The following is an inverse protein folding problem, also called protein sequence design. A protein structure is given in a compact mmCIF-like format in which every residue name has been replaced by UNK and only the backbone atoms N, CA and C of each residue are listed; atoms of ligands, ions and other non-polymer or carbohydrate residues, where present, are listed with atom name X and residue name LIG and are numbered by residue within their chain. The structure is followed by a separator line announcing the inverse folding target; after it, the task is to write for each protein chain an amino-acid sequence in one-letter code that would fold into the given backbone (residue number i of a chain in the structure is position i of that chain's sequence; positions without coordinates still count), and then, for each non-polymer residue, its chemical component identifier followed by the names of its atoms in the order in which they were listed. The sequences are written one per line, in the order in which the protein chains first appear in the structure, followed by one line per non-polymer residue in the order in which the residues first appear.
data_IF_974327591448
#
_entry.id   IF_974327591448
#
_cell.length_a   1.000
_cell.length_b   1.000
_cell.length_c   1.000
_cell.angle_alpha   90.00
_cell.angle_beta   90.00
_cell.angle_gamma   90.00
#
_symmetry.space_group_name_H-M   'P 1'
#
loop_
_entity.id
_entity.type
_entity.pdbx_description
1 polymer ?
#
# COMPACT_ATOMS: atom_id res chain seq x y z
N UNK A 1 -26.39 -4.63 -14.75
CA UNK A 1 -26.94 -3.55 -15.56
C UNK A 1 -25.78 -2.47 -16.80
N UNK A 2 -25.20 -2.00 -16.10
CA UNK A 2 -23.84 -1.08 -16.74
C UNK A 2 -23.22 -1.55 -17.57
N UNK A 3 -22.61 -2.80 -17.17
CA UNK A 3 -21.71 -3.88 -18.37
C UNK A 3 -22.59 -4.78 -19.28
N UNK A 4 -23.75 -5.33 -19.02
CA UNK A 4 -24.49 -5.32 -19.97
C UNK A 4 -25.12 -4.53 -21.28
N UNK A 5 -25.40 -3.48 -20.73
CA UNK A 5 -25.44 -2.35 -21.64
C UNK A 5 -24.22 -1.98 -22.75
N UNK A 6 -22.98 -1.86 -22.09
CA UNK A 6 -22.14 -1.67 -23.36
C UNK A 6 -21.52 -2.71 -23.70
N UNK A 7 -22.59 -4.28 -23.45
CA UNK A 7 -21.95 -5.29 -24.37
C UNK A 7 -23.01 -5.42 -25.62
N UNK A 8 -24.38 -4.88 -25.53
CA UNK A 8 -25.74 -4.52 -25.86
C UNK A 8 -25.56 -3.70 -27.18
N UNK A 9 -24.36 -2.55 -26.83
CA UNK A 9 -23.96 -1.72 -28.11
C UNK A 9 -23.05 -1.86 -28.89
N UNK A 10 -22.16 -3.54 -28.57
CA UNK A 10 -21.14 -3.86 -29.49
C UNK A 10 -22.15 -5.06 -30.25
N UNK A 11 -23.07 -5.66 -29.71
CA UNK A 11 -23.52 -6.68 -30.19
C UNK A 11 -25.28 -7.46 -29.46
N UNK A 12 -26.52 -6.16 -30.65
CA UNK A 12 -27.40 -6.11 -29.34
C UNK A 12 -28.24 -7.84 -29.64
N UNK A 13 -27.74 -8.30 -30.58
CA UNK A 13 -28.36 -9.71 -30.81
C UNK A 13 -28.06 -10.68 -30.18
N UNK A 14 -26.33 -11.08 -29.83
CA UNK A 14 -25.65 -11.79 -29.13
C UNK A 14 -25.99 -11.68 -27.35
N UNK A 15 -26.17 -9.82 -27.40
CA UNK A 15 -26.50 -9.16 -25.75
C UNK A 15 -28.26 -8.68 -25.38
N UNK A 16 -29.28 -9.59 -25.78
CA UNK A 16 -30.38 -9.31 -25.78
C UNK A 16 -31.13 -8.92 -24.26
N UNK A 17 -30.65 -9.64 -23.21
CA UNK A 17 -31.19 -9.77 -21.67
C UNK A 17 -30.04 -10.25 -21.27
N UNK A 18 -30.19 -9.77 -19.97
CA UNK A 18 -28.50 -9.87 -18.64
C UNK A 18 -28.84 -11.17 -18.41
N UNK A 19 -29.23 -12.42 -18.92
CA UNK A 19 -28.97 -13.46 -18.59
C UNK A 19 -27.87 -14.21 -20.07
N UNK A 20 -28.10 -13.53 -21.03
CA UNK A 20 -27.01 -13.52 -21.90
C UNK A 20 -25.52 -12.89 -21.89
N UNK A 21 -25.44 -12.42 -21.05
CA UNK A 21 -24.03 -11.99 -20.03
C UNK A 21 -23.30 -13.48 -19.74
N UNK A 22 -23.20 -14.17 -20.39
CA UNK A 22 -22.25 -15.81 -19.99
C UNK A 22 -20.91 -15.27 -20.28
N UNK A 23 -19.98 -16.17 -19.52
CA UNK A 23 -18.57 -16.13 -19.81
C UNK A 23 -18.05 -16.43 -21.34
N UNK A 24 -18.36 -16.98 -22.16
CA UNK A 24 -18.76 -17.65 -23.49
C UNK A 24 -18.92 -16.82 -24.30
N UNK A 25 -20.51 -16.13 -24.40
CA UNK A 25 -20.80 -15.09 -25.26
C UNK A 25 -19.74 -14.09 -25.14
N UNK A 26 -19.30 -13.29 -23.95
CA UNK A 26 -18.27 -12.25 -23.40
C UNK A 26 -16.67 -12.41 -24.06
N UNK A 27 -16.50 -13.40 -24.09
CA UNK A 27 -15.50 -14.24 -24.77
C UNK A 27 -15.59 -13.70 -26.13
N UNK A 28 -16.49 -13.68 -27.31
CA UNK A 28 -16.61 -13.64 -28.14
C UNK A 28 -16.40 -12.08 -29.00
N UNK A 29 -17.01 -11.40 -27.73
CA UNK A 29 -16.44 -9.58 -28.35
C UNK A 29 -15.72 -9.06 -27.51
N UNK A 30 -15.14 -9.57 -26.51
CA UNK A 30 -13.73 -9.19 -25.80
C UNK A 30 -12.69 -9.41 -26.76
N UNK A 31 -11.64 -8.35 -27.23
CA UNK A 31 -10.48 -9.24 -27.28
C UNK A 31 -9.49 -8.61 -26.22
N UNK A 32 -9.13 -9.43 -25.77
CA UNK A 32 -8.27 -9.29 -24.38
C UNK A 32 -6.89 -9.68 -25.32
N UNK A 33 -6.22 -8.39 -24.98
CA UNK A 33 -4.54 -8.92 -25.64
C UNK A 33 -3.72 -8.32 -24.49
N UNK A 34 -2.91 -9.12 -24.29
CA UNK A 34 -1.56 -8.35 -22.86
C UNK A 34 -0.67 -7.63 -23.99
N UNK A 35 -0.09 -6.70 -23.14
CA UNK A 35 0.88 -5.67 -23.61
C UNK A 35 2.09 -6.32 -24.40
N UNK A 36 2.13 -7.72 -24.36
CA UNK A 36 3.20 -8.63 -25.04
C UNK A 36 2.91 -8.89 -26.30
N UNK A 37 1.52 -9.22 -26.70
CA UNK A 37 1.00 -8.79 -27.96
C UNK A 37 0.65 -8.57 -28.95
N UNK A 38 0.93 -7.06 -28.05
CA UNK A 38 0.58 -5.61 -28.84
C UNK A 38 1.88 -5.05 -29.55
N UNK A 39 1.92 -5.76 -31.00
CA UNK A 39 2.91 -4.86 -31.61
C UNK A 39 2.75 -3.91 -32.39
N UNK A 40 3.61 -2.92 -33.07
CA UNK A 40 3.55 -1.87 -33.99
C UNK A 40 3.32 -2.75 -35.24
N UNK A 41 2.70 -1.87 -36.15
CA UNK A 41 2.97 -2.38 -37.93
C UNK A 41 4.22 -3.34 -39.02
N UNK A 42 5.56 -2.48 -38.25
CA UNK A 42 6.83 -3.47 -38.12
C UNK A 42 6.62 -4.80 -37.30
N UNK A 43 5.84 -5.79 -36.89
CA UNK A 43 5.60 -6.57 -35.89
C UNK A 43 6.76 -6.15 -34.48
N UNK A 44 6.97 -5.21 -34.19
CA UNK A 44 8.29 -4.89 -32.69
C UNK A 44 7.06 -4.97 -31.63
N UNK A 45 7.44 -5.32 -30.68
CA UNK A 45 6.40 -4.90 -29.23
C UNK A 45 6.38 -3.31 -29.26
N UNK A 46 5.36 -3.18 -28.73
CA UNK A 46 5.11 -1.83 -28.00
C UNK A 46 5.23 -1.60 -27.16
N UNK A 47 5.33 -2.20 -26.35
CA UNK A 47 5.68 -2.05 -24.47
C UNK A 47 6.93 -2.68 -24.05
N UNK A 48 7.91 -1.57 -23.46
CA UNK A 48 9.05 -2.04 -23.14
C UNK A 48 8.94 -3.62 -22.38
N UNK A 49 10.02 -4.01 -22.11
CA UNK A 49 10.11 -5.14 -20.54
C UNK A 49 10.33 -4.64 -19.36
N UNK A 50 9.19 -4.91 -18.27
CA UNK A 50 9.10 -4.93 -17.25
C UNK A 50 10.25 -5.83 -16.15
N UNK A 51 10.83 -5.27 -15.27
CA UNK A 51 11.96 -6.40 -14.31
C UNK A 51 10.94 -6.03 -13.14
N UNK A 52 10.96 -7.15 -12.27
CA UNK A 52 10.57 -7.40 -10.74
C UNK A 52 11.36 -7.81 -10.05
N UNK A 53 12.41 -7.39 -8.75
CA UNK A 53 13.39 -7.61 -7.77
C UNK A 53 12.73 -7.45 -6.62
N UNK A 54 13.51 -7.91 -6.14
CA UNK A 54 12.39 -8.33 -4.52
C UNK A 54 14.24 -7.15 -3.71
N UNK A 55 14.21 -6.75 -2.56
CA UNK A 55 15.29 -6.16 -1.91
C UNK A 55 14.89 -6.91 -0.69
N UNK A 56 15.92 -7.53 0.12
CA UNK A 56 15.31 -7.95 1.40
C UNK A 56 15.95 -7.59 2.33
N UNK A 57 15.11 -7.16 3.53
CA UNK A 57 15.57 -6.83 4.49
C UNK A 57 15.50 -7.68 5.55
N UNK A 58 16.56 -7.24 6.68
CA UNK A 58 17.02 -8.38 7.50
C UNK A 58 16.50 -7.14 9.05
N UNK A 59 15.65 -7.47 9.81
CA UNK A 59 15.33 -7.04 11.40
C UNK A 59 16.74 -6.82 11.91
N UNK A 60 17.44 -6.08 12.67
CA UNK A 60 17.98 -5.47 13.69
C UNK A 60 17.75 -6.90 14.70
N UNK A 61 18.29 -6.99 15.92
CA UNK A 61 17.74 -7.78 16.98
C UNK A 61 16.66 -6.49 17.86
N UNK A 62 17.05 -5.65 17.97
CA UNK A 62 16.00 -4.22 18.63
C UNK A 62 14.66 -4.70 17.71
N UNK A 63 14.55 -4.56 16.42
CA UNK A 63 13.65 -4.98 15.69
C UNK A 63 12.22 -6.08 16.03
N UNK A 64 13.35 -7.10 15.58
CA UNK A 64 13.08 -8.35 15.69
C UNK A 64 12.45 -8.60 17.67
N UNK A 65 12.96 -7.78 18.44
CA UNK A 65 12.02 -8.08 19.78
C UNK A 65 11.22 -7.18 19.94
N UNK A 66 11.10 -6.22 19.18
CA UNK A 66 9.81 -5.47 18.82
C UNK A 66 8.43 -6.38 18.17
N UNK A 67 9.10 -6.35 17.03
CA UNK A 67 8.52 -7.46 15.75
C UNK A 67 7.58 -8.47 16.83
N UNK A 68 8.21 -9.42 17.59
CA UNK A 68 7.75 -10.08 18.33
C UNK A 68 6.77 -9.94 19.00
N UNK A 69 7.26 -8.68 20.37
CA UNK A 69 6.03 -8.25 21.30
C UNK A 69 4.82 -7.71 20.38
N UNK A 70 5.20 -7.07 19.36
CA UNK A 70 3.95 -6.87 18.94
C UNK A 70 2.93 -7.80 18.27
N UNK A 71 3.69 -8.84 17.86
CA UNK A 71 2.76 -10.29 17.00
C UNK A 71 2.28 -10.76 18.18
N UNK A 72 2.61 -10.51 19.50
CA UNK A 72 2.30 -11.20 20.52
C UNK A 72 1.12 -10.74 20.73
N UNK A 73 0.61 -9.18 20.80
CA UNK A 73 -0.09 -8.24 21.31
C UNK A 73 -1.33 -8.26 19.87
N UNK A 74 -1.09 -7.99 18.97
CA UNK A 74 -1.95 -8.33 17.93
C UNK A 74 -2.57 -10.29 17.62
N UNK A 75 -1.75 -11.28 18.13
CA UNK A 75 -1.98 -11.98 18.54
C UNK A 75 -3.43 -12.50 19.30
N UNK A 76 -2.62 -12.14 20.27
CA UNK A 76 -3.87 -11.87 21.79
C UNK A 76 -5.34 -10.90 21.33
N UNK A 77 -4.71 -9.94 20.73
CA UNK A 77 -5.85 -8.92 20.46
C UNK A 77 -6.96 -9.11 19.82
N UNK A 78 -6.15 -9.98 18.52
CA UNK A 78 -7.35 -10.88 17.72
C UNK A 78 -8.18 -11.81 17.95
N UNK A 79 -7.63 -12.78 19.09
CA UNK A 79 -8.52 -13.91 19.33
C UNK A 79 -9.58 -13.68 20.47
N UNK A 80 -9.00 -12.59 20.93
CA UNK A 80 -10.18 -11.58 22.11
C UNK A 80 -11.49 -11.27 20.93
N UNK A 81 -10.94 -10.40 20.12
CA UNK A 81 -11.82 -9.58 18.94
C UNK A 81 -12.38 -11.01 17.92
N UNK A 82 -11.69 -12.00 17.76
CA UNK A 82 -12.98 -13.23 17.01
C UNK A 82 -13.65 -13.77 18.37
N UNK A 83 -13.35 -14.27 19.64
CA UNK A 83 -14.49 -14.75 20.50
C UNK A 83 -15.32 -13.94 21.12
N UNK A 84 -15.54 -12.57 20.77
CA UNK A 84 -16.30 -11.21 20.48
C UNK A 84 -16.89 -11.58 19.26
N UNK A 85 -16.84 -11.88 17.95
CA UNK A 85 -17.14 -11.98 16.72
C UNK A 85 -17.14 -10.32 16.79
N UNK A 86 -16.50 -9.31 16.76
CA UNK A 86 -15.83 -8.02 16.57
C UNK A 86 -15.16 -7.91 15.59
N UNK A 87 -15.73 -7.90 14.49
CA UNK A 87 -14.86 -7.69 13.37
C UNK A 87 -13.74 -6.71 13.13
N UNK A 88 -14.23 -5.24 13.51
CA UNK A 88 -13.62 -3.68 13.88
C UNK A 88 -12.01 -4.29 14.48
N UNK A 89 -12.56 -4.06 15.91
CA UNK A 89 -11.10 -4.85 16.57
C UNK A 89 -9.98 -6.23 16.43
N UNK A 90 -10.43 -7.28 15.68
CA UNK A 90 -9.73 -8.06 14.43
C UNK A 90 -8.97 -7.15 13.27
N UNK A 91 -9.65 -6.65 13.10
CA UNK A 91 -9.32 -5.50 11.61
C UNK A 91 -7.87 -4.46 12.27
N UNK A 92 -7.94 -3.65 13.61
CA UNK A 92 -7.31 -3.13 14.21
C UNK A 92 -5.81 -3.72 14.30
N UNK A 93 -5.87 -5.02 14.69
CA UNK A 93 -4.74 -6.23 14.90
C UNK A 93 -4.49 -6.52 14.16
N UNK A 94 -5.13 -6.39 12.60
CA UNK A 94 -4.46 -6.75 11.20
C UNK A 94 -3.32 -5.40 10.80
N UNK A 95 -4.14 -4.37 11.21
CA UNK A 95 -3.46 -3.13 10.98
C UNK A 95 -2.22 -2.65 11.69
N UNK A 96 -2.28 -3.21 12.58
CA UNK A 96 -0.92 -2.84 13.74
C UNK A 96 0.35 -3.42 13.26
N UNK A 97 -0.14 -5.11 12.63
CA UNK A 97 0.54 -6.01 12.06
C UNK A 97 1.18 -5.74 10.88
N UNK A 98 0.34 -4.68 9.91
CA UNK A 98 1.19 -4.44 8.56
C UNK A 98 2.02 -3.19 8.78
N UNK A 99 1.33 -2.70 9.69
CA UNK A 99 1.87 -1.16 9.78
C UNK A 99 3.66 -1.36 10.69
N UNK A 100 3.79 -2.47 11.41
CA UNK A 100 4.87 -2.95 12.31
C UNK A 100 5.95 -3.46 10.71
N UNK A 101 6.07 -4.10 9.46
CA UNK A 101 6.03 -4.08 8.33
C UNK A 101 6.72 -2.94 7.56
N UNK A 102 5.78 -2.03 7.60
CA UNK A 102 5.64 -0.52 7.16
C UNK A 102 7.15 0.07 7.32
N UNK A 103 6.44 0.57 8.72
CA UNK A 103 8.12 1.03 9.51
C UNK A 103 8.11 1.70 10.90
N UNK A 104 8.79 1.71 11.28
CA UNK A 104 8.85 1.42 12.86
C UNK A 104 8.36 2.67 13.16
N UNK A 105 8.12 4.26 12.25
CA UNK A 105 7.69 5.43 12.87
C UNK A 105 6.53 4.71 12.79
N UNK A 106 5.55 4.22 11.59
CA UNK A 106 4.02 3.87 11.66
C UNK A 106 3.54 2.81 12.46
N UNK A 107 4.58 1.97 13.06
CA UNK A 107 3.89 1.25 14.17
C UNK A 107 3.83 2.21 15.41
N UNK A 108 4.82 2.87 15.83
CA UNK A 108 5.36 4.00 16.95
C UNK A 108 3.78 4.66 17.18
N UNK A 109 3.84 5.57 15.70
CA UNK A 109 2.73 6.75 15.62
C UNK A 109 1.30 5.62 15.88
N UNK A 110 0.73 4.38 15.76
CA UNK A 110 -0.51 3.72 15.98
C UNK A 110 -0.24 3.45 17.36
N UNK A 111 0.59 2.81 17.99
CA UNK A 111 1.15 2.33 19.64
C UNK A 111 0.72 3.42 20.31
N UNK A 112 1.18 4.91 19.63
CA UNK A 112 1.03 5.81 21.04
C UNK A 112 -0.69 6.75 20.82
N UNK A 113 -0.91 6.61 19.27
CA UNK A 113 -2.38 6.94 19.66
C UNK A 113 -3.14 5.78 20.08
N UNK A 114 -3.06 4.86 19.95
CA UNK A 114 -4.16 3.68 20.32
C UNK A 114 -4.00 3.58 21.96
N UNK A 115 -2.62 4.02 22.51
CA UNK A 115 -2.12 4.01 24.36
C UNK A 115 -3.07 5.09 24.94
N UNK A 116 -2.71 6.76 24.14
CA UNK A 116 -3.59 7.86 24.48
C UNK A 116 -5.00 7.68 24.41
N UNK A 117 -5.58 6.88 23.49
CA UNK A 117 -6.87 7.31 23.50
C UNK A 117 -7.44 6.14 24.43
N UNK A 118 -6.83 4.92 25.49
CA UNK A 118 -7.07 4.09 26.18
C UNK A 118 -6.64 4.67 27.37
N UNK A 119 -5.80 5.85 27.89
CA UNK A 119 -5.47 6.65 28.84
C UNK A 119 -6.62 7.34 28.95
N UNK A 120 -7.12 8.54 27.89
CA UNK A 120 -8.25 9.16 28.35
C UNK A 120 -9.61 8.41 28.70
N UNK A 121 -9.52 7.38 28.43
CA UNK A 121 -11.13 6.02 28.63
C UNK A 121 -10.90 6.07 29.76
N UNK A 122 -9.51 5.60 30.43
CA UNK A 122 -9.19 4.93 32.18
C UNK A 122 -9.62 6.69 32.80
N UNK A 123 -9.30 7.95 32.16
CA UNK A 123 -9.21 8.91 32.84
C UNK A 123 -10.75 9.60 33.23
N UNK A 124 -11.84 8.50 32.26
CA UNK A 124 -13.11 9.03 32.75
C UNK A 124 -13.49 10.43 31.55
N UNK A 125 -12.56 10.68 30.53
CA UNK A 125 -12.41 12.02 29.73
C UNK A 125 -12.78 11.77 28.71
N UNK A 126 -13.39 10.29 28.61
CA UNK A 126 -13.64 10.21 26.94
C UNK A 126 -15.28 8.75 26.89
N UNK A 127 -16.00 8.89 26.84
CA UNK A 127 -17.02 8.13 26.44
C UNK A 127 -16.56 6.84 25.52
N UNK A 128 -17.33 5.92 25.87
CA UNK A 128 -16.96 4.40 25.13
C UNK A 128 -17.18 4.75 23.73
N UNK A 129 -16.11 4.71 23.03
CA UNK A 129 -16.18 4.75 21.50
C UNK A 129 -17.21 3.45 21.43
N UNK A 130 -18.27 4.08 19.72
CA UNK A 130 -18.94 3.15 19.33
C UNK A 130 -18.65 3.56 17.77
N UNK A 131 -19.25 2.87 16.41
CA UNK A 131 -18.54 3.05 15.26
C UNK A 131 -20.55 3.59 14.92
N UNK A 132 -20.59 4.84 14.66
CA UNK A 132 -21.89 5.91 13.84
C UNK A 132 -22.18 4.20 12.34
N UNK A 133 -23.50 4.81 12.42
CA UNK A 133 -23.43 3.77 11.25
C UNK A 133 -23.19 3.84 9.74
N UNK A 134 -22.60 5.32 9.18
CA UNK A 134 -21.91 5.53 8.67
C UNK A 134 -20.47 5.02 8.35
N UNK A 135 -19.58 5.62 9.46
CA UNK A 135 -18.32 5.06 10.26
C UNK A 135 -18.28 3.21 10.17
N UNK A 136 -19.61 2.33 10.28
CA UNK A 136 -19.90 0.91 10.27
C UNK A 136 -19.89 0.73 8.42
N UNK A 137 -20.77 1.22 7.97
CA UNK A 137 -20.67 1.18 6.57
C UNK A 137 -19.22 1.21 5.30
N UNK A 138 -18.27 2.32 5.68
CA UNK A 138 -17.23 2.56 5.78
C UNK A 138 -16.01 1.61 6.27
N UNK A 139 -16.30 1.22 7.02
CA UNK A 139 -15.46 -0.23 7.92
C UNK A 139 -15.54 -1.32 6.59
N UNK A 140 -17.00 -1.71 6.72
CA UNK A 140 -17.52 -2.76 5.89
C UNK A 140 -16.81 -2.45 4.62
N UNK A 141 -17.24 -1.38 3.60
CA UNK A 141 -16.76 -0.84 2.56
C UNK A 141 -14.93 -1.26 2.33
N UNK A 142 -14.55 -0.69 3.92
CA UNK A 142 -13.02 -1.43 3.62
C UNK A 142 -12.16 -2.55 3.66
N UNK A 143 -13.07 -3.48 4.59
CA UNK A 143 -12.42 -4.84 4.94
C UNK A 143 -13.06 -5.67 3.41
N UNK A 144 -14.28 -4.83 2.67
CA UNK A 144 -14.23 -5.82 1.81
C UNK A 144 -13.22 -5.46 0.63
N UNK A 145 -13.40 -4.34 -0.07
CA UNK A 145 -12.57 -3.97 -0.82
C UNK A 145 -11.72 -2.89 -0.31
N UNK A 146 -10.04 -3.03 0.16
CA UNK A 146 -9.04 -1.94 0.61
C UNK A 146 -9.00 -0.64 0.24
N UNK A 147 -9.25 -0.65 -1.92
CA UNK A 147 -9.37 0.60 -2.38
C UNK A 147 -10.61 1.29 -2.62
N UNK A 148 -11.91 0.79 -2.09
CA UNK A 148 -12.95 1.59 -2.17
C UNK A 148 -13.26 2.98 -1.53
N UNK A 149 -12.22 3.18 -0.51
CA UNK A 149 -11.95 4.64 0.20
C UNK A 149 -10.95 5.16 0.02
N UNK A 150 -11.65 6.45 -0.45
CA UNK A 150 -10.35 7.53 -0.40
C UNK A 150 -9.07 7.47 0.54
N UNK A 151 -7.55 7.96 0.74
CA UNK A 151 -6.67 7.99 1.84
C UNK A 151 -7.39 8.45 2.98
N UNK A 152 -7.75 9.30 3.03
CA UNK A 152 -8.59 10.53 4.03
C UNK A 152 -9.46 9.77 4.86
N UNK A 153 -10.40 8.74 3.93
CA UNK A 153 -11.73 8.34 5.29
C UNK A 153 -11.02 6.79 5.45
N UNK A 154 -10.02 6.17 4.88
CA UNK A 154 -9.18 5.15 5.16
C UNK A 154 -8.73 5.23 6.48
N UNK A 155 -7.74 7.00 6.76
CA UNK A 155 -7.45 7.07 7.90
C UNK A 155 -8.16 7.44 9.27
N UNK A 156 -9.46 7.74 8.63
CA UNK A 156 -10.52 8.44 9.73
C UNK A 156 -11.23 6.94 10.44
N UNK A 157 -11.00 6.44 9.72
CA UNK A 157 -11.82 5.03 9.94
C UNK A 157 -10.66 4.39 10.96
N UNK A 158 -9.04 4.24 10.34
CA UNK A 158 -8.06 3.49 11.48
C UNK A 158 -7.95 4.28 12.82
N UNK A 159 -7.77 5.54 12.78
CA UNK A 159 -8.41 6.55 13.66
C UNK A 159 -9.06 5.88 14.92
N UNK A 160 -10.31 5.94 14.25
CA UNK A 160 -11.37 5.38 14.69
C UNK A 160 -11.25 4.17 15.84
N UNK A 161 -10.75 2.98 14.67
CA UNK A 161 -10.29 1.90 15.28
C UNK A 161 -9.80 1.90 16.32
N UNK A 162 -8.49 2.46 16.51
CA UNK A 162 -7.96 2.62 17.37
C UNK A 162 -8.27 3.17 18.55
N UNK A 163 -9.30 3.77 19.04
CA UNK A 163 -9.97 3.77 20.05
C UNK A 163 -10.92 2.93 20.43
N UNK A 164 -11.53 1.63 20.07
CA UNK A 164 -12.89 0.85 19.79
C UNK A 164 -11.78 -0.08 21.32
N UNK A 165 -12.60 -0.38 22.46
CA UNK A 165 -12.05 -1.32 23.58
C UNK A 165 -11.94 -2.76 22.59
N UNK A 166 -10.61 -3.42 23.13
CA UNK A 166 -10.56 -4.54 22.48
C UNK A 166 -10.34 -5.86 23.62
N UNK A 167 -9.34 -5.24 24.66
CA UNK A 167 -9.44 -6.39 25.96
C UNK A 167 -9.99 -6.17 26.92
N UNK A 168 -10.46 -6.55 27.89
CA UNK A 168 -11.37 -7.06 28.90
C UNK A 168 -10.54 -6.39 29.99
N UNK A 169 -9.58 -5.96 29.97
CA UNK A 169 -8.73 -5.06 31.18
C UNK A 169 -7.97 -3.85 30.67
N UNK A 170 -8.64 -2.57 30.56
CA UNK A 170 -7.51 -1.34 29.96
C UNK A 170 -6.12 -1.14 30.56
N UNK A 171 -6.06 -1.53 32.45
CA UNK A 171 -4.84 -1.30 32.41
C UNK A 171 -3.68 -1.91 32.06
N UNK A 172 -4.31 -3.33 31.99
CA UNK A 172 -3.58 -4.24 31.62
C UNK A 172 -2.74 -4.38 30.33
N UNK A 173 -3.76 -3.74 29.37
CA UNK A 173 -3.90 -3.40 27.65
C UNK A 173 -2.66 -1.92 27.90
N UNK A 174 -3.40 -1.21 28.49
CA UNK A 174 -2.17 0.08 28.81
C UNK A 174 -0.89 -0.21 28.79
N UNK A 175 -0.56 -1.00 29.81
CA UNK A 175 1.00 -1.67 30.66
C UNK A 175 1.30 -2.30 29.27
N UNK A 176 1.08 -3.21 28.53
CA UNK A 176 1.50 -3.68 27.40
C UNK A 176 1.84 -2.72 26.45
N UNK A 177 1.06 -1.36 26.22
CA UNK A 177 1.18 -0.91 25.11
C UNK A 177 2.36 0.69 25.53
N UNK A 178 2.72 0.63 26.60
CA UNK A 178 3.73 1.40 27.08
C UNK A 178 4.99 0.89 26.82
N UNK A 179 5.15 -0.95 27.26
CA UNK A 179 6.16 -1.45 26.93
C UNK A 179 6.33 -1.58 25.40
N UNK A 180 5.66 -1.68 24.78
CA UNK A 180 5.71 -1.36 23.10
C UNK A 180 6.22 -0.12 22.40
N UNK A 181 5.25 1.27 23.10
CA UNK A 181 5.90 2.58 22.77
C UNK A 181 7.24 2.56 22.88
N UNK A 182 7.32 1.79 24.28
CA UNK A 182 9.35 2.06 24.72
C UNK A 182 10.40 1.54 23.66
N UNK A 183 9.97 0.51 23.80
CA UNK A 183 10.63 -0.93 22.73
C UNK A 183 10.84 0.11 21.28
N UNK A 184 9.67 0.82 20.25
CA UNK A 184 9.94 1.61 19.29
C UNK A 184 10.41 2.30 19.46
N UNK A 185 10.32 3.49 20.59
CA UNK A 185 11.11 4.41 20.77
C UNK A 185 12.81 4.56 21.27
N UNK A 186 12.93 3.21 21.36
CA UNK A 186 14.82 2.61 21.41
C UNK A 186 15.30 2.07 20.21
N UNK A 187 14.47 2.16 19.30
CA UNK A 187 14.90 1.84 17.77
C UNK A 187 15.06 3.49 16.87
N UNK A 188 16.22 3.99 17.24
CA UNK A 188 16.69 4.80 16.37
C UNK A 188 17.07 5.12 14.16
N UNK A 189 17.16 3.66 14.15
CA UNK A 189 17.39 3.41 12.80
C UNK A 189 16.27 2.27 12.45
N UNK A 190 15.78 2.74 11.38
CA UNK A 190 14.62 1.83 10.99
C UNK A 190 15.21 0.70 9.81
N UNK A 191 16.07 -0.25 9.63
CA UNK A 191 16.61 -0.83 8.58
C UNK A 191 16.18 -1.03 7.48
N UNK A 192 14.85 -0.93 7.61
CA UNK A 192 13.68 -1.11 6.38
C UNK A 192 14.11 0.43 5.45
N UNK A 193 13.84 1.89 5.88
CA UNK A 193 14.58 2.81 5.09
C UNK A 193 15.32 3.24 5.05
N UNK A 194 16.76 2.51 6.12
CA UNK A 194 17.41 3.04 5.71
C UNK A 194 18.72 1.78 4.61
N UNK A 195 17.95 0.53 4.23
CA UNK A 195 17.79 -0.48 2.67
C UNK A 195 17.79 0.70 1.58
N UNK A 196 16.02 1.44 1.70
CA UNK A 196 15.82 2.06 0.55
C UNK A 196 16.93 3.20 0.53
N UNK A 197 17.56 3.67 1.60
CA UNK A 197 18.52 4.85 1.28
C UNK A 197 19.67 4.86 0.61
N UNK A 198 20.01 3.24 1.17
CA UNK A 198 21.38 2.70 0.53
C UNK A 198 21.56 2.26 -0.98
N UNK A 199 20.00 1.71 -0.71
CA UNK A 199 19.68 1.13 -2.93
C UNK A 199 20.14 2.57 -3.39
N UNK A 200 19.49 3.72 -2.63
CA UNK A 200 19.16 5.52 -3.92
C UNK A 200 20.32 5.77 -4.24
N UNK A 201 21.41 5.64 -3.13
CA UNK A 201 22.42 5.99 -3.15
C UNK A 201 23.50 5.11 -4.26
N UNK A 202 23.06 4.15 -4.51
CA UNK A 202 24.25 3.56 -5.36
C UNK A 202 23.73 3.11 -6.69
N UNK A 203 22.28 3.94 -6.62
CA UNK A 203 21.27 3.92 -7.84
C UNK A 203 21.81 5.25 -8.44
N UNK A 204 21.61 6.16 -7.85
CA UNK A 204 21.98 7.18 -8.39
C UNK A 204 23.68 7.78 -8.57
N UNK A 205 24.09 7.13 -8.09
CA UNK A 205 25.85 7.36 -8.02
C UNK A 205 26.05 6.46 -9.57
N UNK A 206 25.50 5.56 -10.04
CA UNK A 206 25.17 4.86 -11.23
C UNK A 206 25.32 5.51 -12.21
N UNK A 207 23.99 6.02 -12.24
CA UNK A 207 22.96 6.25 -13.40
C UNK A 207 22.06 7.64 -12.88
N UNK A 208 22.31 8.52 -13.56
CA UNK A 208 20.88 9.45 -13.94
C UNK A 208 19.69 9.04 -13.93
N UNK A 209 18.68 8.55 -12.64
CA UNK A 209 17.46 8.13 -12.94
C UNK A 209 16.04 8.54 -12.01
N UNK A 210 15.10 9.21 -12.25
CA UNK A 210 14.18 9.42 -11.44
C UNK A 210 13.31 8.05 -11.19
N UNK A 211 13.06 7.78 -9.93
CA UNK A 211 12.52 6.96 -9.15
C UNK A 211 11.12 7.53 -8.03
N UNK A 212 10.44 6.59 -8.28
CA UNK A 212 9.00 6.86 -7.63
C UNK A 212 9.52 5.58 -6.56
N UNK A 213 9.17 6.40 -5.00
CA UNK A 213 8.58 5.41 -3.63
C UNK A 213 7.57 5.47 -3.69
N UNK A 214 6.38 3.94 -3.65
CA UNK A 214 5.65 3.95 -3.51
C UNK A 214 5.19 3.38 -1.82
N UNK A 215 4.51 4.17 -0.93
CA UNK A 215 4.01 3.45 0.14
C UNK A 215 2.48 3.81 0.21
N UNK A 216 1.71 2.83 1.29
CA UNK A 216 0.39 2.48 1.78
C UNK A 216 0.45 3.46 3.01
N UNK A 217 0.75 3.80 3.49
CA UNK A 217 0.85 4.76 5.10
C UNK A 217 0.88 6.26 4.46
N UNK A 218 0.72 7.46 5.06
CA UNK A 218 1.56 8.54 5.23
C UNK A 218 1.86 8.63 6.25
N UNK A 219 2.03 8.02 7.50
CA UNK A 219 2.93 8.13 8.82
C UNK A 219 4.27 8.01 8.05
N UNK A 220 4.45 6.53 7.32
CA UNK A 220 5.69 6.37 6.94
C UNK A 220 6.40 7.22 5.22
N UNK A 221 5.02 7.53 4.62
CA UNK A 221 5.31 8.74 3.86
C UNK A 221 6.33 10.09 4.30
N UNK A 222 5.77 10.53 5.58
CA UNK A 222 6.18 12.06 6.09
C UNK A 222 7.50 11.37 7.13
N UNK A 223 7.78 9.82 7.29
CA UNK A 223 8.99 9.54 7.66
C UNK A 223 9.93 9.51 6.72
N UNK A 224 10.14 9.25 5.42
CA UNK A 224 10.70 8.94 4.29
C UNK A 224 10.71 10.32 4.12
N UNK A 225 10.22 11.46 3.76
CA UNK A 225 10.49 12.64 3.97
C UNK A 225 11.41 13.14 4.48
N UNK A 226 10.93 13.11 5.77
CA UNK A 226 11.89 13.58 7.00
C UNK A 226 13.44 13.11 6.65
N UNK A 227 13.81 12.03 6.32
CA UNK A 227 14.67 10.97 6.54
C UNK A 227 15.66 11.47 5.24
N UNK A 228 14.98 12.10 4.15
CA UNK A 228 15.57 12.31 2.75
C UNK A 228 16.01 13.68 3.19
N UNK A 229 15.41 14.54 3.59
CA UNK A 229 15.61 15.78 3.83
C UNK A 229 17.04 16.33 4.97
N UNK A 230 17.09 15.14 6.13
CA UNK A 230 18.42 15.23 6.62
C UNK A 230 19.20 14.66 6.02
N UNK A 231 19.06 14.17 4.59
CA UNK A 231 20.25 13.37 3.71
C UNK A 231 20.16 14.45 2.92
N UNK A 232 19.83 15.40 2.76
CA UNK A 232 19.88 16.26 1.79
C UNK A 232 19.42 15.98 -0.08
N UNK A 233 18.92 15.10 0.36
CA UNK A 233 17.97 14.71 -1.04
C UNK A 233 16.59 15.79 -1.34
N UNK A 234 16.79 15.67 -2.79
CA UNK A 234 15.70 16.53 -3.30
C UNK A 234 14.05 16.02 -3.77
N UNK A 235 13.24 16.17 -3.64
CA UNK A 235 12.01 14.98 -3.95
C UNK A 235 10.97 15.83 -4.01
N UNK A 236 9.69 15.62 -4.40
CA UNK A 236 8.48 15.88 -4.69
C UNK A 236 7.52 14.89 -3.43
N UNK A 237 6.49 14.99 -3.20
CA UNK A 237 5.44 14.36 -2.77
C UNK A 237 3.93 14.01 -3.38
N UNK A 238 3.74 13.18 -3.76
CA UNK A 238 2.35 12.44 -3.77
C UNK A 238 1.44 12.05 -2.76
N UNK A 239 0.29 12.79 -2.23
CA UNK A 239 -0.71 11.82 -1.22
C UNK A 239 -2.12 12.61 -1.15
N UNK A 240 -3.04 11.47 -0.63
CA UNK A 240 -4.68 11.65 -1.14
C UNK A 240 -5.15 13.00 -0.70
N UNK A 241 -4.50 13.74 0.91
CA UNK A 241 -4.76 14.67 1.26
C UNK A 241 -4.65 15.95 0.50
N UNK A 242 -4.09 15.75 -0.87
CA UNK A 242 -3.28 16.91 -1.48
C UNK A 242 -4.68 17.39 -2.75
N UNK A 243 -4.85 18.37 -3.01
CA UNK A 243 -5.57 19.19 -3.72
C UNK A 243 -4.78 18.86 -5.36
N UNK A 244 -6.09 19.03 -6.16
CA UNK A 244 -5.27 18.28 -7.79
C UNK A 244 -4.28 19.44 -8.01
N UNK A 245 -3.96 20.73 -8.17
CA UNK A 245 -3.57 21.59 -8.53
C UNK A 245 -2.02 21.20 -7.81
N UNK A 246 -2.03 20.90 -6.79
CA UNK A 246 -0.94 20.40 -5.57
C UNK A 246 -0.45 19.37 -6.24
N UNK A 247 -1.13 18.40 -6.30
CA UNK A 247 -0.64 16.98 -7.10
C UNK A 247 0.15 17.53 -8.62
N UNK A 248 -0.54 18.40 -9.30
CA UNK A 248 0.19 19.13 -10.64
C UNK A 248 1.56 19.55 -10.57
N UNK A 249 1.32 20.41 -9.16
CA UNK A 249 2.57 21.21 -9.19
C UNK A 249 4.22 20.20 -8.85
N UNK A 250 3.50 19.01 -7.88
CA UNK A 250 4.60 18.23 -7.51
C UNK A 250 4.81 16.79 -8.27
N UNK A 251 3.97 16.74 -9.77
CA UNK A 251 4.50 15.71 -10.72
C UNK A 251 5.27 17.34 -11.71
N UNK A 252 4.97 18.64 -11.88
CA UNK A 252 5.83 19.16 -12.39
C UNK A 252 7.54 19.40 -11.61
N UNK A 253 7.48 19.66 -10.36
CA UNK A 253 8.77 19.76 -9.55
C UNK A 253 9.40 18.43 -9.83
N UNK A 254 8.34 17.50 -9.69
CA UNK A 254 9.40 15.87 -9.79
C UNK A 254 9.97 15.91 -11.48
N UNK A 255 9.48 16.28 -12.67
CA UNK A 255 9.71 15.89 -14.24
C UNK A 255 10.91 17.16 -14.39
N UNK A 256 11.46 17.53 -13.03
CA UNK A 256 13.08 19.13 -13.23
C UNK A 256 13.77 17.78 -12.76
N UNK A 257 15.24 18.42 -13.37
CA UNK A 257 16.54 17.22 -13.45
C UNK A 257 16.81 17.37 -11.97
N UNK A 258 16.88 18.20 -11.44
CA UNK A 258 16.64 18.44 -9.83
C UNK A 258 16.04 17.74 -8.54
N UNK A 259 15.31 17.06 -9.12
CA UNK A 259 14.21 16.45 -8.16
C UNK A 259 14.25 15.15 -8.40
N UNK A 260 15.36 14.26 -8.39
CA UNK A 260 15.10 13.04 -8.62
C UNK A 260 14.00 11.77 -7.90
N UNK A 261 13.60 12.18 -6.70
CA UNK A 261 12.76 11.47 -6.23
C UNK A 261 11.13 11.73 -5.98
N UNK A 262 10.00 10.68 -6.11
CA UNK A 262 8.86 11.14 -6.08
C UNK A 262 8.26 10.35 -4.85
N UNK A 263 8.03 10.51 -3.54
CA UNK A 263 7.87 9.54 -2.74
C UNK A 263 5.52 9.49 -2.71
N UNK A 264 4.96 9.11 -3.14
CA UNK A 264 3.78 8.42 -3.31
C UNK A 264 2.73 7.66 -2.32
N UNK A 265 1.57 7.75 -1.85
CA UNK A 265 0.69 7.94 -1.70
C UNK A 265 0.09 6.54 -2.96
N UNK A 266 -0.89 5.44 -3.01
CA UNK A 266 -1.09 4.24 -3.42
C UNK A 266 -2.63 5.72 -4.03
N UNK A 267 -3.44 6.29 -3.33
CA UNK A 267 -4.77 6.85 -3.48
C UNK A 267 -4.34 7.76 -4.14
N UNK A 268 -3.19 8.42 -4.19
CA UNK A 268 -2.51 9.76 -5.03
C UNK A 268 -1.90 9.36 -6.37
N UNK A 269 -1.43 8.30 -6.58
CA UNK A 269 -0.80 7.68 -7.66
C UNK A 269 -1.67 7.43 -8.97
N UNK A 270 -3.01 7.66 -8.64
CA UNK A 270 -3.86 7.55 -9.34
C UNK A 270 -4.16 8.54 -10.16
N UNK A 271 -4.35 8.26 -11.45
CA UNK A 271 -4.08 9.41 -12.98
C UNK A 271 -2.49 9.92 -13.09
N UNK A 272 -1.49 9.43 -12.38
CA UNK A 272 -0.51 10.01 -12.73
C UNK A 272 0.07 9.87 -14.12
N UNK A 273 0.64 10.83 -14.82
CA UNK A 273 1.47 10.31 -16.05
C UNK A 273 2.87 10.24 -15.91
N UNK A 274 3.57 9.43 -15.53
CA UNK A 274 5.00 9.41 -14.51
C UNK A 274 5.74 8.62 -16.06
N UNK A 275 5.60 7.51 -16.97
CA UNK A 275 6.03 7.00 -18.11
C UNK A 275 7.32 7.55 -18.95
N UNK A 276 6.63 9.05 -18.88
CA UNK A 276 7.73 9.86 -19.53
C UNK A 276 9.49 9.91 -19.58
N UNK A 277 9.20 10.16 -18.02
CA UNK A 277 10.27 10.77 -17.14
C UNK A 277 10.97 10.03 -16.52
N UNK A 278 10.04 8.66 -15.63
CA UNK A 278 10.40 7.73 -14.84
C UNK A 278 10.19 6.12 -15.20
N UNK A 279 11.14 5.46 -15.15
CA UNK A 279 11.19 3.96 -15.33
C UNK A 279 11.28 3.22 -14.63
N UNK A 280 11.57 4.41 -13.21
CA UNK A 280 12.44 3.31 -11.77
C UNK A 280 11.07 3.32 -10.80
N UNK A 281 10.56 1.86 -10.03
CA UNK A 281 9.86 1.92 -8.61
C UNK A 281 10.23 1.39 -7.63
N UNK A 282 9.63 1.82 -6.63
CA UNK A 282 10.42 1.14 -5.40
C UNK A 282 8.74 0.86 -4.75
N UNK A 283 8.54 0.00 -4.53
CA UNK A 283 7.13 -0.29 -3.27
C UNK A 283 7.72 -0.75 -2.62
N UNK A 284 7.60 0.44 -1.39
CA UNK A 284 8.24 0.39 0.31
C UNK A 284 7.68 -1.09 0.83
N UNK A 285 6.72 -0.87 0.66
CA UNK A 285 5.99 -2.10 1.13
C UNK A 285 4.68 -2.18 -0.31
N UNK A 286 3.96 -3.64 -0.12
CA UNK A 286 3.43 -4.29 -1.73
C UNK A 286 1.81 -4.19 -0.96
N UNK A 287 1.18 -3.66 -1.39
CA UNK A 287 -0.26 -4.11 -1.14
C UNK A 287 -0.90 -5.12 -1.43
N UNK A 288 -1.48 -5.78 -0.64
CA UNK A 288 -2.04 -7.18 -0.50
C UNK A 288 -3.02 -7.74 -2.02
N UNK A 289 -3.83 -6.39 -2.78
CA UNK A 289 -4.27 -6.81 -3.58
C UNK A 289 -3.24 -6.44 -5.28
N UNK A 290 -3.23 -7.61 -5.72
CA UNK A 290 -2.68 -7.33 -6.70
C UNK A 290 -2.78 -6.90 -7.91
N UNK A 291 -4.15 -5.94 -7.87
CA UNK A 291 -4.66 -5.02 -9.02
C UNK A 291 -3.79 -3.45 -8.60
N UNK A 292 -3.79 -3.55 -7.33
CA UNK A 292 -3.10 -2.26 -6.97
C UNK A 292 -1.96 -2.44 -7.45
N UNK A 293 -1.18 -3.49 -7.43
CA UNK A 293 0.43 -3.60 -7.68
C UNK A 293 0.31 -3.49 -9.32
N UNK A 294 -0.57 -3.84 -10.04
CA UNK A 294 -0.46 -3.64 -11.40
C UNK A 294 -0.80 -2.11 -11.86
N UNK A 295 -1.99 -1.39 -10.91
CA UNK A 295 -1.89 0.04 -11.52
C UNK A 295 -1.19 0.87 -11.15
N UNK A 296 0.39 0.18 -9.71
CA UNK A 296 1.02 1.07 -9.34
C UNK A 296 2.56 1.20 -10.51
N UNK A 297 3.09 -0.23 -11.21
CA UNK A 297 3.44 -0.75 -12.46
C UNK A 297 3.18 0.32 -13.88
N UNK A 298 1.80 -0.10 -13.99
CA UNK A 298 0.98 1.00 -14.88
C UNK A 298 1.26 2.25 -14.73
N UNK A 299 1.78 2.86 -14.06
CA UNK A 299 2.03 4.35 -13.79
C UNK A 299 2.98 4.68 -14.75
N UNK A 300 4.17 3.56 -14.93
CA UNK A 300 5.53 4.18 -15.53
C UNK A 300 5.23 3.09 -17.02
N UNK A 301 4.32 1.54 -16.62
CA UNK A 301 4.55 0.64 -17.85
C UNK A 301 3.19 1.42 -18.92
N UNK A 302 3.56 2.29 -19.55
CA UNK A 302 2.55 2.83 -20.62
C UNK A 302 3.37 2.72 -21.85
N UNK A 303 2.38 3.13 -22.90
CA UNK A 303 2.54 3.44 -24.17
C UNK A 303 3.84 4.92 -23.74
N UNK A 304 4.43 4.63 -24.91
CA UNK A 304 5.48 5.61 -25.21
C UNK A 304 6.97 5.75 -24.18
N UNK A 305 6.33 4.99 -23.00
CA UNK A 305 7.95 3.89 -22.50
C UNK A 305 9.18 3.86 -23.39
N UNK A 306 10.14 4.74 -23.52
CA UNK A 306 11.51 3.84 -24.09
C UNK A 306 12.60 3.35 -23.37
N UNK A 307 12.32 3.23 -21.67
CA UNK A 307 13.32 2.63 -21.13
C UNK A 307 12.33 1.10 -20.32
N UNK A 308 13.07 0.39 -20.23
CA UNK A 308 12.66 -1.02 -19.33
C UNK A 308 12.32 -0.42 -18.12
N UNK A 309 11.28 -0.77 -17.37
CA UNK A 309 11.00 -0.49 -16.39
C UNK A 309 11.33 -1.48 -15.23
N UNK A 310 11.89 -1.13 -14.05
CA UNK A 310 12.51 -2.06 -13.19
C UNK A 310 11.84 -1.27 -11.76
N UNK A 311 10.91 -2.75 -11.47
CA UNK A 311 10.05 -2.36 -10.14
C UNK A 311 11.14 -3.20 -8.86
N UNK A 312 10.96 -2.74 -8.09
CA UNK A 312 11.82 -3.06 -6.85
C UNK A 312 10.95 -3.01 -5.43
N UNK A 313 11.03 -4.39 -5.10
CA UNK A 313 9.51 -4.72 -3.64
C UNK A 313 10.85 -4.32 -2.56
N UNK A 314 10.70 -3.55 -1.46
CA UNK A 314 11.22 -4.07 -0.27
C UNK A 314 10.15 -4.75 0.42
N UNK A 315 11.39 -5.87 1.39
CA UNK A 315 10.06 -6.91 2.05
C UNK A 315 11.21 -7.34 3.61
N UNK A 316 10.39 -7.30 4.21
CA UNK A 316 10.94 -7.69 5.66
C UNK A 316 11.20 -9.64 5.71
N UNK A 317 12.32 -10.35 5.49
CA UNK A 317 12.48 -11.53 5.97
C UNK A 317 12.17 -12.00 7.03
N UNK A 318 11.90 -13.46 6.93
CA UNK A 318 11.75 -14.35 8.10
C UNK A 318 10.45 -14.03 9.06
N UNK A 319 9.26 -13.18 8.36
CA UNK A 319 8.30 -12.38 8.79
C UNK A 319 7.46 -13.93 8.56
N UNK A 320 5.84 -13.30 9.03
CA UNK A 320 4.88 -14.14 9.19
C UNK A 320 4.12 -13.48 7.26
N UNK A 321 4.61 -12.12 7.04
CA UNK A 321 4.07 -11.01 6.03
C UNK A 321 5.11 -11.87 5.09
N UNK A 322 6.04 -12.26 4.78
CA UNK A 322 7.15 -12.85 3.99
C UNK A 322 6.65 -14.29 3.10
N UNK A 323 5.76 -14.89 3.79
CA UNK A 323 4.99 -15.96 3.11
C UNK A 323 3.71 -15.62 1.88
N UNK A 324 3.12 -14.29 2.77
CA UNK A 324 1.77 -13.31 2.06
C UNK A 324 2.64 -12.82 0.52
N UNK A 325 3.81 -12.10 1.12
CA UNK A 325 4.63 -11.52 -0.35
C UNK A 325 4.86 -13.08 -0.98
N UNK A 326 5.33 -13.67 -0.43
CA UNK A 326 5.69 -15.25 -1.93
C UNK A 326 4.44 -15.32 -2.48
N UNK A 327 2.95 -15.61 -1.64
CA UNK A 327 2.11 -16.33 -2.48
C UNK A 327 1.82 -14.89 -3.31
N UNK A 328 1.66 -13.82 -2.93
CA UNK A 328 1.82 -12.70 -3.80
C UNK A 328 2.40 -12.59 -5.23
N UNK A 329 3.17 -12.76 -5.22
CA UNK A 329 4.58 -12.34 -6.29
C UNK A 329 4.06 -13.70 -6.99
N UNK A 330 3.72 -14.75 -6.63
CA UNK A 330 3.40 -16.01 -7.06
C UNK A 330 1.92 -15.69 -8.06
N UNK A 331 1.23 -14.90 -7.64
CA UNK A 331 -0.40 -14.79 -8.09
C UNK A 331 0.11 -13.42 -9.27
N UNK A 332 0.76 -12.82 -9.16
CA UNK A 332 1.06 -11.79 -10.07
C UNK A 332 1.91 -12.49 -11.34
N UNK A 333 2.58 -13.50 -11.48
CA UNK A 333 3.62 -14.20 -12.14
C UNK A 333 2.43 -14.80 -12.91
N UNK A 334 1.64 -15.81 -12.06
CA UNK A 334 0.02 -16.20 -12.79
C UNK A 334 -0.48 -15.01 -13.38
N UNK A 335 -1.05 -14.25 -13.01
CA UNK A 335 -1.81 -13.13 -13.60
C UNK A 335 -0.92 -12.51 -14.88
N UNK A 336 0.63 -12.77 -15.01
CA UNK A 336 0.77 -12.62 -16.13
C UNK A 336 0.98 -13.97 -16.71
N UNK A 337 1.09 -15.04 -16.59
CA UNK A 337 1.18 -16.28 -17.62
C UNK A 337 -0.25 -16.91 -18.10
N UNK A 338 -1.32 -16.66 -17.17
CA UNK A 338 -2.79 -17.09 -16.92
C UNK A 338 -3.80 -15.55 -18.14
N UNK A 339 -2.93 -15.32 -18.76
CA UNK A 339 -3.37 -14.49 -20.26
C UNK A 339 -2.81 -15.51 -20.99
N UNK A 340 -4.03 -16.78 -21.45
CA UNK A 340 -3.85 -17.26 -22.83
C UNK A 340 -3.83 -16.20 -24.25
N UNK A 341 -3.18 -16.04 -25.23
CA UNK A 341 -2.79 -15.22 -26.03
C UNK A 341 -4.21 -16.13 -27.23
#
# INVERSE_FOLDING_TARGET
YAFHALLTLLDEYAFPDLNSVTRSQVARVVIRRTKREILDETGKPVFVQRHVQTLPVEFTPAEEELYQAVTAYVAEGYNLAREAKNRAAGFLMVLFQKRMVSSIEAIRRSLERRLHSLERLRAGDALQVTLSPDEQRKLDEYLDDPDSLTDAEREEIERRLESLPVFPRVDSEIAKLRELCQKANRIEVDTKADTLFRFLDKLFREREKKVLVFTEYRDTLHYLERLARERGWEFATIHGGMSMDARRMSQRRFEETETPLLFATDAAGEGLNLHWRCHLMVNYELPWNPNRIEQRIGRLHRYGQKRDVLVYNLFVTNTREDFILARLLERLEQIRADVPG
#
